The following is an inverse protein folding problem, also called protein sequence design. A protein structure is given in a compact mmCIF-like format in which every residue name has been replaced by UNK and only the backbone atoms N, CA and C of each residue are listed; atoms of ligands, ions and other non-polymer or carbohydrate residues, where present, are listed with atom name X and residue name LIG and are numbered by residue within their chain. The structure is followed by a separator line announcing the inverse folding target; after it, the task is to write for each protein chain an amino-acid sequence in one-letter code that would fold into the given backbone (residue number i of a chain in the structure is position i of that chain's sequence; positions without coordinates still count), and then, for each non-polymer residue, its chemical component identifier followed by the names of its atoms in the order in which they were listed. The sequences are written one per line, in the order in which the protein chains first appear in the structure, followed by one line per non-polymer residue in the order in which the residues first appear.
data_IF_724082605351
#
_entry.id   IF_724082605351
#
_cell.length_a   1.000
_cell.length_b   1.000
_cell.length_c   1.000
_cell.angle_alpha   90.00
_cell.angle_beta   90.00
_cell.angle_gamma   90.00
#
_symmetry.space_group_name_H-M   'P 1'
#
loop_
_entity.id
_entity.type
_entity.pdbx_description
1 polymer ?
#
# COMPACT_ATOMS: atom_id res chain seq x y z
N UNK A 1 10.42 8.81 -14.79
CA UNK A 1 8.72 8.46 -15.13
C UNK A 1 8.46 7.62 -15.91
N UNK A 2 8.39 6.38 -15.53
CA UNK A 2 8.06 5.24 -16.31
C UNK A 2 6.22 5.34 -16.33
N UNK A 3 5.37 6.04 -17.48
CA UNK A 3 4.16 5.59 -17.65
C UNK A 3 3.99 4.36 -17.60
N UNK A 4 2.96 4.33 -15.79
CA UNK A 4 2.11 2.99 -15.98
C UNK A 4 1.57 2.71 -17.45
N UNK A 5 2.27 1.28 -17.90
CA UNK A 5 1.66 0.73 -19.47
C UNK A 5 0.16 -0.11 -19.10
N UNK A 6 -0.61 0.64 -18.88
CA UNK A 6 -1.85 0.24 -18.80
C UNK A 6 -2.49 -0.42 -19.97
N UNK A 7 -1.78 -0.09 -21.00
CA UNK A 7 -2.42 -0.52 -22.27
C UNK A 7 -1.66 -1.92 -22.98
N UNK A 8 -1.26 -2.51 -22.29
CA UNK A 8 -1.01 -3.83 -22.08
C UNK A 8 -2.34 -4.81 -21.31
N UNK A 9 -3.38 -4.23 -20.87
CA UNK A 9 -4.78 -4.98 -19.85
C UNK A 9 -5.83 -5.05 -20.92
N UNK A 10 -5.82 -6.23 -21.88
CA UNK A 10 -7.04 -6.66 -22.44
C UNK A 10 -7.92 -6.44 -21.90
N UNK A 11 -8.71 -5.75 -22.54
CA UNK A 11 -10.55 -5.23 -22.50
C UNK A 11 -10.96 -6.59 -22.22
N UNK A 12 -11.91 -6.85 -21.38
CA UNK A 12 -12.91 -7.72 -20.72
C UNK A 12 -12.20 -9.24 -20.35
N UNK A 13 -11.28 -9.07 -20.15
CA UNK A 13 -10.56 -10.02 -19.62
C UNK A 13 -10.18 -9.59 -17.87
N UNK A 14 -10.61 -10.90 -17.38
CA UNK A 14 -10.87 -10.66 -15.76
C UNK A 14 -9.16 -10.60 -15.34
N UNK A 15 -8.68 -9.90 -14.16
CA UNK A 15 -7.40 -9.89 -13.85
C UNK A 15 -7.74 -10.20 -12.23
N UNK A 16 -6.52 -10.96 -11.43
CA UNK A 16 -6.54 -10.96 -9.79
C UNK A 16 -5.57 -9.66 -9.51
N UNK A 17 -6.58 -8.81 -8.72
CA UNK A 17 -5.74 -7.58 -8.13
C UNK A 17 -5.57 -7.96 -6.69
N UNK A 18 -4.30 -7.18 -6.08
CA UNK A 18 -4.47 -6.91 -4.49
C UNK A 18 -3.96 -5.39 -4.08
N UNK A 19 -5.10 -5.61 -2.57
CA UNK A 19 -4.49 -4.30 -2.15
C UNK A 19 -4.68 -3.91 -1.18
N UNK A 20 -4.75 -2.61 -0.03
CA UNK A 20 -4.83 -2.74 1.14
C UNK A 20 -5.73 -1.64 1.53
N UNK A 21 -6.85 -2.27 2.29
CA UNK A 21 -8.21 -1.37 2.64
C UNK A 21 -7.08 -0.09 3.53
N UNK A 22 -7.79 0.42 3.40
CA UNK A 22 -7.56 1.91 4.64
C UNK A 22 -8.87 2.63 5.53
N UNK A 23 -9.91 2.48 4.68
CA UNK A 23 -11.17 2.98 5.28
C UNK A 23 -12.41 2.27 4.79
N UNK A 24 -13.60 2.65 5.19
CA UNK A 24 -15.12 2.66 4.68
C UNK A 24 -15.22 3.98 4.87
N UNK A 25 -15.95 4.65 3.84
CA UNK A 25 -16.78 5.90 3.84
C UNK A 25 -18.24 5.87 3.38
N UNK A 26 -18.75 6.92 3.49
CA UNK A 26 -19.98 7.21 2.71
C UNK A 26 -19.85 8.03 1.79
N UNK A 27 -20.71 8.41 0.57
CA UNK A 27 -21.04 8.79 -0.42
C UNK A 27 -22.22 9.49 -0.43
N UNK A 28 -22.79 10.99 -0.61
CA UNK A 28 -23.68 11.48 -0.86
C UNK A 28 -24.19 11.24 -2.36
N UNK A 29 -24.97 11.13 -2.85
CA UNK A 29 -25.31 11.15 -4.31
C UNK A 29 -26.69 11.86 -4.34
N UNK A 30 -26.59 12.94 -5.03
CA UNK A 30 -28.37 14.05 -5.21
C UNK A 30 -28.29 13.43 -7.02
N UNK A 31 -29.86 13.00 -6.94
CA UNK A 31 -30.17 12.16 -7.96
C UNK A 31 -30.86 14.03 -9.32
N UNK A 32 -30.52 14.00 -9.86
CA UNK A 32 -30.59 15.77 -10.50
C UNK A 32 -32.34 15.49 -10.76
N UNK A 33 -33.40 14.54 -10.79
CA UNK A 33 -34.60 14.77 -11.11
C UNK A 33 -35.03 14.51 -9.20
N UNK A 34 -34.79 14.58 -8.30
CA UNK A 34 -35.55 14.83 -7.14
C UNK A 34 -34.69 14.96 -6.16
N UNK A 35 -34.40 15.64 -5.41
CA UNK A 35 -34.66 16.45 -3.78
C UNK A 35 -34.09 15.66 -3.17
N UNK A 36 -34.12 13.69 -3.47
CA UNK A 36 -33.33 12.70 -2.61
C UNK A 36 -32.15 12.95 -2.73
N UNK A 37 -31.51 13.05 -1.97
CA UNK A 37 -30.05 12.02 -1.53
C UNK A 37 -29.89 11.03 -0.91
N UNK A 38 -29.80 10.58 -1.65
CA UNK A 38 -28.69 8.74 -1.11
C UNK A 38 -27.63 8.71 -1.02
N UNK A 39 -27.53 8.32 0.53
CA UNK A 39 -26.02 7.81 0.95
C UNK A 39 -25.76 6.80 0.94
N UNK A 40 -24.24 6.27 0.11
CA UNK A 40 -23.80 5.17 -0.16
C UNK A 40 -22.41 4.45 0.57
N UNK A 41 -22.56 3.11 0.95
CA UNK A 41 -21.18 3.18 1.79
C UNK A 41 -20.37 2.70 0.72
N UNK A 42 -19.07 3.01 0.83
CA UNK A 42 -17.94 2.88 0.06
C UNK A 42 -16.89 2.31 0.94
N UNK A 43 -15.34 2.14 0.46
CA UNK A 43 -14.12 1.77 0.78
C UNK A 43 -13.43 2.25 -0.09
N UNK A 44 -12.02 2.88 0.57
CA UNK A 44 -10.78 3.24 0.23
C UNK A 44 -9.92 2.16 -0.01
N UNK A 45 -9.36 2.23 -1.53
CA UNK A 45 -8.23 0.75 -0.85
C UNK A 45 -6.64 1.78 -1.44
N UNK A 46 -5.54 0.86 -1.32
CA UNK A 46 -4.33 1.44 -1.62
C UNK A 46 -3.50 0.31 -2.15
N UNK A 47 -2.73 0.86 -2.83
CA UNK A 47 -1.81 -0.15 -3.90
C UNK A 47 -2.53 -1.09 -4.71
N UNK A 48 -3.50 -0.54 -5.55
CA UNK A 48 -4.28 -1.93 -6.48
C UNK A 48 -2.99 -1.90 -7.59
N UNK A 49 -2.52 -3.49 -7.17
CA UNK A 49 -1.84 -3.98 -7.97
C UNK A 49 -2.03 -5.14 -8.85
N UNK A 50 -1.75 -5.75 -10.05
CA UNK A 50 -1.96 -6.74 -10.65
C UNK A 50 -1.02 -8.35 -9.74
N UNK A 51 -1.79 -8.96 -9.34
CA UNK A 51 -1.29 -10.26 -8.34
C UNK A 51 -0.51 -10.78 -9.49
N UNK A 52 -0.72 -10.80 -10.33
CA UNK A 52 0.68 -11.59 -11.21
C UNK A 52 1.95 -10.85 -11.05
N UNK A 53 1.71 -9.97 -11.47
CA UNK A 53 2.79 -9.30 -11.65
C UNK A 53 3.82 -8.08 -10.40
N UNK A 54 3.08 -7.61 -9.37
CA UNK A 54 2.77 -6.98 -8.79
C UNK A 54 3.05 -5.09 -9.25
N UNK A 55 2.52 -5.37 -10.33
CA UNK A 55 2.23 -3.69 -11.60
C UNK A 55 1.17 -3.35 -10.00
N UNK A 56 1.62 -1.71 -10.10
CA UNK A 56 0.83 -0.87 -9.50
C UNK A 56 -0.13 -0.48 -10.49
N UNK A 57 -1.45 -0.69 -10.70
CA UNK A 57 -2.16 0.03 -11.01
C UNK A 57 -3.26 1.28 -10.78
N UNK A 58 -3.57 1.28 -9.56
CA UNK A 58 -3.91 2.37 -8.91
C UNK A 58 -3.31 2.71 -7.72
N UNK A 59 -2.97 4.04 -7.31
CA UNK A 59 -2.60 4.17 -5.88
C UNK A 59 -3.24 4.26 -5.02
N UNK A 60 -4.79 5.23 -5.42
CA UNK A 60 -6.06 5.01 -4.59
C UNK A 60 -6.90 4.46 -5.53
N UNK A 61 -8.18 3.66 -4.81
CA UNK A 61 -8.97 3.32 -5.63
C UNK A 61 -10.41 3.03 -4.45
N UNK A 62 -11.11 4.25 -4.68
CA UNK A 62 -12.66 3.89 -4.28
C UNK A 62 -13.41 3.20 -5.22
N UNK A 63 -14.19 2.63 -4.03
CA UNK A 63 -15.28 1.46 -4.91
C UNK A 63 -16.68 0.71 -3.47
N UNK A 64 -17.76 1.17 -4.10
CA UNK A 64 -18.60 0.96 -3.13
C UNK A 64 -18.29 0.01 -2.49
N UNK A 65 -18.58 -0.05 -1.17
CA UNK A 65 -18.91 -1.10 -0.08
C UNK A 65 -20.28 -2.14 0.14
N UNK A 66 -19.88 -3.29 -1.08
CA UNK A 66 -20.97 -4.05 -1.50
C UNK A 66 -20.60 -5.23 -0.52
N UNK A 67 -21.86 -6.60 -0.79
CA UNK A 67 -21.57 -7.54 -0.05
C UNK A 67 -20.72 -8.24 0.36
N UNK A 68 -20.09 -8.39 -1.14
CA UNK A 68 -18.64 -9.44 -0.88
C UNK A 68 -17.49 -9.03 -0.08
N UNK A 69 -17.45 -7.60 0.01
CA UNK A 69 -16.57 -7.13 0.93
C UNK A 69 -17.15 -7.54 2.59
N UNK A 70 -18.41 -6.73 2.64
CA UNK A 70 -18.71 -7.33 3.73
C UNK A 70 -18.98 -8.29 4.61
N UNK A 71 -18.84 -9.51 3.73
CA UNK A 71 -18.80 -10.84 4.23
C UNK A 71 -17.09 -11.10 5.04
N UNK A 72 -16.84 -9.90 4.62
CA UNK A 72 -15.08 -10.07 5.23
C UNK A 72 -14.80 -10.09 6.27
N UNK A 73 -16.35 -9.77 6.79
CA UNK A 73 -16.40 -8.87 7.87
C UNK A 73 -15.67 -7.35 8.85
N UNK A 74 -15.72 -7.01 9.76
CA UNK A 74 -14.83 -5.92 9.99
C UNK A 74 -13.30 -6.10 9.08
N UNK A 75 -12.93 -4.57 8.47
CA UNK A 75 -12.16 -4.55 7.89
C UNK A 75 -11.02 -3.26 8.70
N UNK A 76 -9.86 -3.61 9.00
CA UNK A 76 -8.67 -2.47 9.92
C UNK A 76 -8.33 -1.87 8.40
N UNK A 77 -7.56 -0.62 9.10
CA UNK A 77 -6.23 0.11 8.04
C UNK A 77 -5.73 -1.15 8.04
N UNK A 78 -4.81 -1.11 6.98
CA UNK A 78 -3.49 -2.54 6.58
C UNK A 78 -3.88 -4.03 6.23
N UNK A 79 -5.49 -3.75 6.44
CA UNK A 79 -5.95 -5.14 5.76
C UNK A 79 -5.56 -5.40 4.16
N UNK A 80 -4.76 -6.37 4.27
CA UNK A 80 -4.28 -7.14 2.64
C UNK A 80 -6.08 -7.77 2.46
N UNK A 81 -6.20 -7.24 0.78
CA UNK A 81 -7.50 -7.83 0.24
C UNK A 81 -6.38 -8.50 -1.29
N UNK A 82 -7.50 -9.61 -1.40
CA UNK A 82 -7.11 -10.20 -3.03
C UNK A 82 -8.59 -9.96 -3.54
N UNK A 83 -8.80 -9.66 -4.89
CA UNK A 83 -9.83 -9.25 -5.67
C UNK A 83 -9.89 -9.91 -6.55
N UNK A 84 -10.94 -9.82 -7.59
CA UNK A 84 -11.22 -10.38 -9.50
C UNK A 84 -11.68 -9.06 -9.44
N UNK A 85 -10.86 -8.28 -10.66
CA UNK A 85 -11.91 -7.40 -11.49
C UNK A 85 -11.70 -7.32 -13.17
N UNK A 86 -12.09 -5.99 -13.52
CA UNK A 86 -12.08 -6.01 -15.36
C UNK A 86 -11.74 -4.82 -15.62
N UNK A 87 -10.57 -4.25 -16.62
CA UNK A 87 -10.50 -2.90 -17.05
C UNK A 87 -11.95 -2.40 -17.64
N UNK A 88 -11.97 -1.08 -16.88
CA UNK A 88 -13.08 -0.71 -17.44
C UNK A 88 -12.82 -0.08 -18.90
N UNK A 89 -14.28 -0.49 -20.28
CA UNK A 89 -14.15 -0.30 -21.76
C UNK A 89 -14.26 1.43 -22.18
N UNK A 90 -14.59 1.81 -20.84
CA UNK A 90 -15.19 3.58 -21.25
C UNK A 90 -13.50 4.38 -21.23
N UNK A 91 -13.13 3.95 -20.64
CA UNK A 91 -11.55 4.28 -20.15
C UNK A 91 -10.31 3.78 -20.95
N UNK A 92 -10.62 2.86 -21.55
CA UNK A 92 -9.79 2.73 -22.43
C UNK A 92 -9.93 3.41 -24.28
N UNK A 93 -11.27 3.41 -24.32
CA UNK A 93 -11.37 4.37 -25.54
C UNK A 93 -11.26 5.93 -24.98
N UNK A 94 -11.05 6.60 -24.51
CA UNK A 94 -10.92 7.70 -24.21
C UNK A 94 -9.67 8.59 -23.90
N UNK A 95 -9.11 9.52 -24.98
CA UNK A 95 -8.11 10.09 -24.88
C UNK A 95 -7.58 11.00 -23.87
N UNK A 96 -8.95 11.29 -22.85
CA UNK A 96 -8.38 12.18 -22.21
C UNK A 96 -8.27 11.75 -20.47
N UNK A 97 -7.22 11.61 -19.90
CA UNK A 97 -7.19 11.30 -18.49
C UNK A 97 -8.31 10.99 -17.59
N UNK A 98 -8.61 9.63 -17.82
CA UNK A 98 -9.60 9.48 -17.05
C UNK A 98 -9.33 9.19 -15.43
N UNK A 99 -9.75 9.78 -14.22
CA UNK A 99 -8.69 9.57 -12.86
C UNK A 99 -8.63 8.07 -12.64
N UNK A 100 -7.61 7.81 -12.38
CA UNK A 100 -7.20 5.92 -11.84
C UNK A 100 -8.72 5.63 -10.86
N UNK A 101 -9.59 6.19 -10.35
CA UNK A 101 -10.79 5.31 -9.73
C UNK A 101 -11.66 5.03 -10.59
N UNK A 102 -11.64 5.26 -12.33
CA UNK A 102 -12.28 4.93 -13.10
C UNK A 102 -11.98 3.35 -14.15
N UNK A 103 -10.82 3.02 -13.64
CA UNK A 103 -10.03 1.81 -14.30
C UNK A 103 -10.58 0.29 -14.09
N UNK A 104 -10.88 0.16 -13.03
CA UNK A 104 -11.27 -0.69 -12.76
C UNK A 104 -13.08 -1.42 -12.49
N UNK A 105 -13.68 -2.09 -13.40
CA UNK A 105 -15.10 -2.78 -13.11
C UNK A 105 -15.40 -3.97 -12.69
N UNK A 106 -16.52 -3.67 -11.98
CA UNK A 106 -16.90 -4.85 -11.17
C UNK A 106 -15.95 -5.52 -10.37
N UNK A 107 -15.13 -4.90 -8.78
CA UNK A 107 -14.52 -6.14 -8.32
C UNK A 107 -15.63 -6.76 -7.60
N UNK A 108 -14.85 -8.00 -7.42
CA UNK A 108 -15.78 -9.15 -6.69
C UNK A 108 -15.08 -10.32 -6.31
N UNK A 109 -15.57 -11.23 -5.90
CA UNK A 109 -13.94 -12.59 -4.85
C UNK A 109 -13.42 -12.39 -4.37
N UNK A 110 -13.97 -10.54 -3.40
CA UNK A 110 -12.88 -10.22 -1.93
C UNK A 110 -12.64 -11.32 -0.98
N UNK A 111 -11.01 -11.44 -1.15
CA UNK A 111 -10.67 -12.24 0.04
C UNK A 111 -9.59 -11.63 0.96
N UNK A 112 -9.42 -11.66 2.12
CA UNK A 112 -8.69 -11.21 3.30
C UNK A 112 -7.12 -11.88 2.93
N UNK A 113 -6.09 -11.33 3.07
CA UNK A 113 -4.49 -12.15 2.71
C UNK A 113 -4.04 -12.14 4.00
N UNK A 114 -4.39 -11.82 5.00
CA UNK A 114 -3.86 -11.50 6.59
C UNK A 114 -4.17 -12.42 7.10
N UNK A 115 -3.26 -13.64 7.69
CA UNK A 115 -3.18 -14.81 8.50
C UNK A 115 -3.96 -14.70 9.61
N UNK A 116 -3.76 -13.69 10.40
CA UNK A 116 -4.81 -13.47 11.89
C UNK A 116 -5.31 -12.17 11.68
N UNK A 117 -6.50 -12.50 12.13
CA UNK A 117 -7.81 -11.42 11.98
C UNK A 117 -8.85 -11.79 12.71
N UNK A 118 -8.99 -11.14 13.74
CA UNK A 118 -10.30 -11.33 14.42
C UNK A 118 -11.74 -11.59 13.66
N UNK A 119 -12.46 -12.16 13.60
CA UNK A 119 -13.50 -11.91 12.85
C UNK A 119 -14.69 -11.05 13.55
N UNK A 120 -15.11 -10.23 13.15
CA UNK A 120 -16.22 -9.42 13.64
C UNK A 120 -17.15 -9.11 12.53
N UNK A 121 -18.73 -9.53 12.49
CA UNK A 121 -19.20 -9.45 11.46
C UNK A 121 -20.04 -8.29 11.12
N UNK A 122 -20.38 -7.97 10.59
CA UNK A 122 -20.40 -6.53 9.80
C UNK A 122 -22.39 -6.70 8.82
N UNK A 123 -22.91 -5.62 8.69
CA UNK A 123 -23.79 -6.18 8.14
C UNK A 123 -23.98 -5.92 6.48
N UNK A 124 -24.49 -6.79 6.15
CA UNK A 124 -24.08 -6.98 4.92
C UNK A 124 -25.14 -6.35 4.08
N UNK A 125 -26.58 -5.94 4.50
CA UNK A 125 -27.41 -4.63 3.67
C UNK A 125 -26.81 -3.15 3.54
N UNK A 126 -27.04 -2.65 2.42
CA UNK A 126 -26.49 -1.68 2.16
C UNK A 126 -26.85 -0.33 2.89
N UNK A 127 -28.08 -0.74 3.77
CA UNK A 127 -28.55 0.76 4.64
C UNK A 127 -27.94 0.29 6.04
N UNK A 128 -27.55 -0.71 6.70
CA UNK A 128 -27.29 -1.45 7.94
C UNK A 128 -25.96 -0.56 7.75
N UNK A 129 -25.49 -1.56 6.93
CA UNK A 129 -23.74 -0.96 6.93
C UNK A 129 -23.25 0.78 6.65
N UNK A 130 -24.07 0.69 5.99
CA UNK A 130 -24.19 2.27 6.12
C UNK A 130 -24.43 3.51 7.12
N UNK A 131 -25.31 2.92 8.18
CA UNK A 131 -25.64 2.90 9.28
C UNK A 131 -24.31 2.69 10.43
N UNK A 132 -23.82 1.41 10.46
CA UNK A 132 -22.25 0.92 10.38
C UNK A 132 -20.80 2.02 10.56
N UNK A 133 -20.53 2.34 9.57
CA UNK A 133 -19.90 3.39 9.14
C UNK A 133 -20.32 4.61 9.82
N UNK A 134 -21.60 5.42 9.62
CA UNK A 134 -21.69 6.61 10.04
C UNK A 134 -21.57 6.41 11.47
N UNK A 135 -21.81 5.36 12.65
CA UNK A 135 -21.76 5.47 13.93
C UNK A 135 -20.13 5.64 14.38
N UNK A 136 -19.35 4.87 13.73
CA UNK A 136 -18.05 5.89 13.44
C UNK A 136 -17.50 7.29 13.41
N UNK A 137 -18.14 7.71 12.87
CA UNK A 137 -17.42 9.75 12.26
C UNK A 137 -17.54 10.27 14.04
N UNK A 138 -18.51 9.94 15.06
CA UNK A 138 -18.55 11.42 15.91
C UNK A 138 -18.81 12.28 15.30
N UNK A 139 -20.41 12.58 14.83
CA UNK A 139 -20.74 13.81 14.91
C UNK A 139 -22.04 14.27 14.71
N UNK A 140 -22.78 15.26 14.32
CA UNK A 140 -24.38 15.49 14.46
C UNK A 140 -24.92 14.87 13.67
N UNK A 141 -25.33 14.12 13.39
CA UNK A 141 -26.69 13.42 12.32
C UNK A 141 -27.90 14.05 11.93
N UNK A 142 -28.08 14.17 10.40
CA UNK A 142 -29.26 14.90 10.41
C UNK A 142 -30.91 13.67 10.17
N UNK A 143 -31.74 13.91 9.94
CA UNK A 143 -32.67 12.77 10.23
C UNK A 143 -32.64 11.76 8.89
N UNK A 144 -32.03 11.96 7.86
CA UNK A 144 -31.67 11.21 6.67
C UNK A 144 -30.82 10.58 7.22
N UNK A 145 -29.53 10.63 7.76
CA UNK A 145 -28.59 9.88 8.63
C UNK A 145 -28.88 9.18 9.62
N UNK A 146 -29.64 9.89 10.16
CA UNK A 146 -30.24 8.86 11.88
C UNK A 146 -30.91 7.66 11.52
N UNK A 147 -31.83 7.49 10.06
CA UNK A 147 -32.40 6.58 9.75
C UNK A 147 -31.38 5.02 9.51
N UNK A 148 -30.46 5.41 8.81
CA UNK A 148 -29.28 4.58 8.78
C UNK A 148 -28.65 3.96 10.13
N UNK A 149 -28.36 4.86 10.81
CA UNK A 149 -28.02 4.34 12.03
C UNK A 149 -29.28 3.59 12.99
N UNK A 150 -30.50 3.96 12.80
CA UNK A 150 -31.27 2.91 13.38
C UNK A 150 -31.11 1.84 12.63
N UNK A 151 -31.35 1.59 11.83
CA UNK A 151 -31.11 0.02 10.92
C UNK A 151 -29.83 -0.50 11.55
N UNK A 152 -28.83 0.33 11.48
CA UNK A 152 -27.74 -0.57 12.04
C UNK A 152 -28.30 -0.82 13.78
N UNK A 153 -28.88 0.03 14.35
CA UNK A 153 -28.89 -0.33 15.88
C UNK A 153 -29.96 -1.33 15.94
N UNK A 154 -31.00 -1.95 14.58
CA UNK A 154 -31.50 -3.44 14.72
C UNK A 154 -31.02 -4.11 14.44
N UNK A 155 -29.84 -4.08 13.11
CA UNK A 155 -29.21 -5.18 12.61
C UNK A 155 -27.82 -5.41 14.21
N UNK A 156 -27.61 -5.12 14.92
CA UNK A 156 -26.90 -4.98 16.37
C UNK A 156 -27.74 -5.70 17.11
N UNK A 157 -28.80 -5.30 17.63
CA UNK A 157 -29.59 -5.99 18.40
C UNK A 157 -30.30 -7.44 18.26
N UNK A 158 -30.27 -7.79 17.07
CA UNK A 158 -30.63 -9.24 16.26
C UNK A 158 -28.96 -9.97 15.89
N UNK A 159 -28.48 -9.21 16.35
CA UNK A 159 -26.94 -10.34 15.69
C UNK A 159 -26.17 -9.86 17.53
N UNK A 160 -26.64 -9.68 18.10
CA UNK A 160 -25.41 -9.86 19.63
C UNK A 160 -24.75 -10.43 19.81
N UNK A 161 -25.44 -11.79 19.26
CA UNK A 161 -24.24 -13.02 19.67
C UNK A 161 -23.28 -13.05 19.10
N UNK A 162 -23.41 -12.32 17.90
CA UNK A 162 -22.02 -12.91 16.67
C UNK A 162 -20.84 -11.16 16.93
N UNK A 163 -20.92 -10.66 17.44
CA UNK A 163 -20.41 -9.58 17.96
C UNK A 163 -19.50 -9.92 18.42
N UNK A 164 -19.69 -11.12 19.47
CA UNK A 164 -18.75 -11.43 20.72
C UNK A 164 -17.84 -12.77 20.39
N UNK A 165 -17.92 -13.03 19.11
CA UNK A 165 -17.38 -14.64 18.67
C UNK A 165 -16.09 -14.91 18.29
N UNK A 166 -14.93 -15.00 19.52
CA UNK A 166 -13.46 -14.94 19.51
C UNK A 166 -12.81 -16.03 19.07
N UNK A 167 -12.02 -16.08 17.66
CA UNK A 167 -11.63 -17.79 17.29
C UNK A 167 -10.45 -17.03 17.65
N UNK A 168 -9.53 -18.44 18.67
CA UNK A 168 -8.32 -18.23 18.88
C UNK A 168 -7.62 -18.93 17.64
N UNK A 169 -6.11 -18.92 18.00
CA UNK A 169 -5.46 -18.89 17.29
C UNK A 169 -4.60 -20.11 16.86
N UNK A 170 -4.00 -20.28 15.36
CA UNK A 170 -3.50 -21.87 14.54
C UNK A 170 -1.68 -20.72 14.66
N UNK A 171 -0.71 -21.90 15.13
CA UNK A 171 0.48 -21.43 15.28
C UNK A 171 1.70 -20.67 14.36
N UNK A 172 2.52 -20.24 15.15
CA UNK A 172 3.89 -19.93 14.59
C UNK A 172 4.47 -20.27 14.04
N UNK A 173 4.88 -19.72 12.95
CA UNK A 173 5.87 -20.23 11.94
C UNK A 173 7.20 -19.09 12.25
N UNK A 174 8.47 -19.62 13.36
CA UNK A 174 9.46 -18.97 13.89
C UNK A 174 10.77 -19.24 12.50
N UNK A 175 11.28 -18.24 12.78
CA UNK A 175 12.84 -17.83 12.41
C UNK A 175 13.03 -16.79 11.39
N UNK A 176 12.62 -15.68 11.65
CA UNK A 176 14.73 -15.07 11.18
C UNK A 176 15.16 -13.90 12.55
N UNK A 177 16.02 -14.35 13.06
CA UNK A 177 16.59 -13.56 13.68
C UNK A 177 17.33 -11.98 13.62
N UNK A 178 17.42 -11.21 14.42
CA UNK A 178 17.57 -10.23 14.20
C UNK A 178 19.53 -9.48 14.08
N UNK A 179 19.48 -8.74 13.18
CA UNK A 179 21.26 -8.11 13.60
C UNK A 179 21.24 -6.83 13.91
N UNK A 180 21.86 -6.20 15.07
CA UNK A 180 21.87 -4.81 14.85
C UNK A 180 22.81 -4.15 14.48
N UNK A 181 22.70 -2.71 14.40
CA UNK A 181 23.29 -1.90 13.90
C UNK A 181 24.29 -0.92 14.94
N UNK A 182 24.94 -1.32 14.63
CA UNK A 182 26.37 -0.19 15.26
C UNK A 182 27.43 0.23 14.01
N UNK A 183 27.86 1.31 13.71
CA UNK A 183 28.88 2.08 13.39
C UNK A 183 29.16 1.88 11.54
N UNK A 184 30.06 2.86 11.35
CA UNK A 184 31.46 3.05 10.39
C UNK A 184 31.08 3.87 8.94
N UNK A 185 31.10 5.10 8.82
CA UNK A 185 31.61 5.54 7.24
C UNK A 185 32.49 6.32 8.03
N UNK A 186 33.39 4.89 7.39
CA UNK A 186 34.67 5.67 6.63
C UNK A 186 35.41 4.26 5.80
N UNK A 187 35.09 2.77 6.08
CA UNK A 187 35.91 1.73 5.18
C UNK A 187 35.67 1.24 4.01
N UNK A 188 34.85 1.98 3.66
CA UNK A 188 34.41 1.78 2.09
C UNK A 188 35.23 1.01 1.03
N UNK A 189 36.98 0.62 1.12
CA UNK A 189 37.32 0.02 0.25
C UNK A 189 38.34 -1.58 0.88
N UNK A 190 37.66 -1.46 2.41
CA UNK A 190 38.30 -2.45 3.56
C UNK A 190 37.99 -3.71 3.74
N UNK A 191 36.07 -3.66 3.66
CA UNK A 191 35.40 -4.44 4.10
C UNK A 191 35.46 -6.11 2.80
N UNK A 192 35.49 -5.71 1.54
CA UNK A 192 34.91 -6.41 0.55
C UNK A 192 36.15 -6.14 -0.56
N UNK A 193 36.39 -7.43 -1.37
CA UNK A 193 37.44 -7.19 -2.30
C UNK A 193 36.82 -8.17 -3.65
N UNK A 194 37.10 -8.14 -4.92
CA UNK A 194 36.61 -8.68 -5.90
C UNK A 194 37.86 -9.63 -6.56
N UNK A 195 37.93 -11.03 -6.27
CA UNK A 195 38.68 -11.83 -6.62
C UNK A 195 38.33 -12.98 -7.98
N UNK A 196 39.41 -13.76 -8.32
CA UNK A 196 39.14 -14.57 -9.40
C UNK A 196 38.82 -15.68 -8.60
N UNK A 197 37.65 -15.90 -9.19
CA UNK A 197 37.03 -17.65 -9.07
C UNK A 197 37.57 -18.65 -9.94
N UNK A 198 38.45 -20.00 -9.18
CA UNK A 198 38.77 -20.84 -10.28
C UNK A 198 37.94 -21.72 -10.12
N UNK A 199 37.05 -21.99 -9.68
CA UNK A 199 35.87 -23.03 -9.62
C UNK A 199 34.77 -22.51 -10.66
N UNK A 200 34.60 -20.98 -10.64
CA UNK A 200 33.54 -20.67 -11.88
C UNK A 200 34.37 -20.02 -13.37
N UNK A 201 35.86 -19.77 -13.61
CA UNK A 201 36.77 -19.63 -14.37
C UNK A 201 36.81 -20.94 -15.31
N UNK A 202 36.91 -20.53 -16.70
CA UNK A 202 37.41 -21.81 -17.11
C UNK A 202 39.02 -21.01 -18.32
N UNK A 203 39.61 -21.89 -19.06
CA UNK A 203 40.56 -21.38 -19.83
C UNK A 203 40.46 -19.81 -20.59
N UNK A 204 39.20 -20.20 -21.39
CA UNK A 204 39.12 -18.63 -22.08
C UNK A 204 37.87 -18.08 -21.31
N UNK A 205 36.91 -17.98 -20.26
CA UNK A 205 35.97 -17.13 -19.33
C UNK A 205 37.00 -17.27 -18.05
N UNK A 206 37.28 -15.86 -17.84
CA UNK A 206 37.50 -15.69 -16.19
C UNK A 206 36.26 -15.38 -15.61
N UNK A 207 35.81 -15.39 -14.15
CA UNK A 207 34.77 -15.48 -13.71
C UNK A 207 35.75 -14.68 -12.43
N UNK A 208 34.75 -12.93 -12.27
CA UNK A 208 35.45 -13.10 -10.47
C UNK A 208 33.53 -12.92 -10.02
N UNK A 209 33.79 -12.93 -8.68
CA UNK A 209 33.37 -12.44 -7.14
C UNK A 209 33.48 -12.09 -5.90
N UNK A 210 32.41 -11.16 -5.50
CA UNK A 210 32.92 -10.70 -4.62
C UNK A 210 32.84 -11.42 -3.43
N UNK A 211 34.22 -11.46 -2.75
CA UNK A 211 34.41 -11.71 -1.10
C UNK A 211 34.16 -10.57 0.44
N UNK A 212 34.44 -11.06 1.41
CA UNK A 212 34.74 -10.13 2.34
C UNK A 212 35.80 -10.37 2.75
N UNK A 213 36.96 -9.11 2.97
CA UNK A 213 37.95 -9.59 2.90
C UNK A 213 38.94 -10.00 4.01
N UNK A 214 38.04 -9.48 5.24
CA UNK A 214 38.36 -9.99 6.39
C UNK A 214 38.37 -11.99 6.80
N UNK A 215 37.53 -12.11 6.50
CA UNK A 215 36.72 -13.58 6.93
C UNK A 215 36.79 -14.35 5.18
N UNK A 216 37.18 -13.93 4.07
CA UNK A 216 37.39 -14.58 2.74
C UNK A 216 36.04 -15.22 2.15
N UNK A 217 34.58 -14.79 2.97
CA UNK A 217 33.84 -15.58 2.62
C UNK A 217 32.85 -14.96 1.52
N UNK A 218 32.31 -15.63 0.68
CA UNK A 218 32.02 -15.27 -1.06
C UNK A 218 30.46 -14.44 -0.59
N UNK A 219 30.22 -12.77 -0.86
CA UNK A 219 29.27 -12.51 -0.28
C UNK A 219 28.18 -12.27 -1.87
N UNK A 220 28.90 -12.39 -2.65
CA UNK A 220 28.26 -12.62 -4.52
C UNK A 220 29.00 -13.04 -5.69
N UNK A 221 27.95 -13.77 -5.97
CA UNK A 221 28.78 -15.02 -6.92
C UNK A 221 27.76 -14.69 -8.47
N UNK A 222 26.93 -13.55 -8.16
CA UNK A 222 26.19 -13.44 -9.28
C UNK A 222 24.99 -14.85 -9.47
N UNK A 223 24.73 -15.49 -8.60
CA UNK A 223 23.71 -16.60 -8.93
C UNK A 223 24.73 -17.59 -9.29
N UNK A 224 26.09 -17.80 -8.41
CA UNK A 224 26.50 -19.08 -8.94
C UNK A 224 27.02 -18.82 -10.87
N UNK A 225 26.96 -17.61 -11.45
CA UNK A 225 27.21 -17.43 -12.76
C UNK A 225 28.81 -16.78 -12.60
N UNK A 226 29.29 -16.32 -11.75
CA UNK A 226 30.54 -15.17 -11.62
C UNK A 226 29.86 -13.92 -12.71
N UNK A 227 30.64 -12.99 -12.53
CA UNK A 227 30.86 -11.52 -12.93
C UNK A 227 32.15 -11.91 -14.34
N UNK A 228 32.02 -11.50 -15.26
CA UNK A 228 33.11 -11.41 -16.22
C UNK A 228 33.91 -10.53 -16.11
N UNK A 229 33.92 -9.32 -15.43
CA UNK A 229 34.76 -8.09 -15.25
C UNK A 229 34.36 -7.88 -13.49
N UNK A 230 35.73 -7.25 -13.00
CA UNK A 230 35.89 -6.59 -11.57
C UNK A 230 35.19 -5.60 -11.61
N UNK A 231 35.07 -4.90 -12.84
CA UNK A 231 34.18 -3.44 -12.23
C UNK A 231 32.50 -3.68 -12.42
N UNK A 232 32.09 -5.17 -12.75
CA UNK A 232 30.54 -5.00 -12.93
C UNK A 232 30.51 -5.63 -11.67
N UNK A 233 31.14 -6.46 -10.92
CA UNK A 233 30.71 -7.04 -9.74
C UNK A 233 31.21 -6.37 -8.43
N UNK A 234 32.04 -5.08 -8.54
CA UNK A 234 32.00 -4.18 -7.75
C UNK A 234 30.31 -3.09 -7.88
N UNK A 235 30.48 -2.87 -9.60
CA UNK A 235 29.00 -1.70 -9.44
C UNK A 235 27.67 -2.70 -9.10
N UNK A 236 27.83 -3.75 -9.58
CA UNK A 236 26.54 -4.88 -9.12
C UNK A 236 26.10 -4.93 -7.73
N UNK A 237 27.20 -5.34 -6.53
CA UNK A 237 27.18 -5.43 -5.48
C UNK A 237 26.96 -4.07 -4.23
N UNK A 238 27.32 -2.76 -4.86
CA UNK A 238 27.32 -1.50 -4.24
C UNK A 238 25.88 -1.45 -4.60
N UNK A 239 25.26 -1.52 -5.80
CA UNK A 239 23.80 -1.12 -5.93
C UNK A 239 22.95 -2.08 -4.69
N UNK A 240 23.17 -3.76 -4.81
CA UNK A 240 22.46 -4.36 -4.19
C UNK A 240 22.60 -3.80 -3.08
N UNK A 241 23.66 -3.29 -2.16
CA UNK A 241 23.52 -2.91 -1.10
C UNK A 241 22.89 -1.56 -0.81
N UNK A 242 23.14 -0.43 -1.47
CA UNK A 242 22.32 0.43 -1.55
C UNK A 242 20.56 0.36 -1.31
N UNK A 243 20.20 -0.72 -2.54
CA UNK A 243 19.30 -0.69 -2.59
C UNK A 243 18.55 -1.21 -1.25
N UNK A 244 19.28 -2.31 -0.31
CA UNK A 244 19.34 -2.95 0.80
C UNK A 244 19.11 -1.47 2.00
N UNK A 245 20.02 -0.41 1.55
CA UNK A 245 19.71 0.61 2.77
C UNK A 245 18.34 1.53 2.43
N UNK A 246 18.15 1.34 1.51
CA UNK A 246 16.96 1.69 0.80
C UNK A 246 15.97 0.99 1.13
N UNK A 247 15.63 -0.01 1.11
CA UNK A 247 14.89 -0.79 1.28
C UNK A 247 14.19 -1.26 2.73
N UNK A 248 15.32 -0.70 3.65
CA UNK A 248 15.45 -0.99 5.24
C UNK A 248 15.02 0.63 5.55
N UNK A 249 15.07 1.87 5.03
CA UNK A 249 14.62 3.09 4.98
C UNK A 249 13.06 3.67 4.93
N UNK A 250 12.60 2.23 3.88
CA UNK A 250 11.51 2.73 3.38
C UNK A 250 10.48 1.80 4.45
N UNK A 251 11.12 0.66 4.90
CA UNK A 251 10.17 -0.10 5.63
C UNK A 251 9.98 0.51 6.99
N UNK A 252 11.50 1.10 7.80
CA UNK A 252 11.26 2.20 9.25
C UNK A 252 10.39 3.49 8.65
N UNK A 253 10.22 3.97 7.59
CA UNK A 253 9.18 4.96 6.88
C UNK A 253 7.89 4.32 7.05
N UNK A 254 7.51 3.23 6.09
CA UNK A 254 6.16 2.65 6.29
C UNK A 254 5.50 2.48 7.89
N UNK A 255 6.90 1.36 8.70
CA UNK A 255 6.16 1.13 10.49
C UNK A 255 5.82 2.53 10.68
N UNK A 256 6.59 3.41 10.82
CA UNK A 256 6.00 4.88 11.54
C UNK A 256 5.19 5.46 11.08
N UNK A 257 4.64 5.51 9.84
CA UNK A 257 3.12 6.22 9.21
C UNK A 257 2.18 5.69 10.21
N UNK A 258 2.80 4.18 9.78
CA UNK A 258 1.50 3.17 10.49
C UNK A 258 1.44 3.38 12.12
N UNK A 259 1.66 3.80 13.25
CA UNK A 259 1.79 4.09 14.55
C UNK A 259 1.39 6.33 14.45
N UNK A 260 1.53 6.54 13.21
CA UNK A 260 1.11 8.04 13.27
C UNK A 260 0.18 8.04 12.46
N UNK A 261 -0.95 7.63 12.71
CA UNK A 261 -2.36 7.51 12.00
C UNK A 261 -2.93 9.12 11.29
N UNK A 262 -2.84 10.13 12.64
CA UNK A 262 -2.72 11.66 12.55
C UNK A 262 -2.13 12.11 11.41
N UNK A 263 -0.36 12.18 11.54
CA UNK A 263 0.55 12.28 10.35
C UNK A 263 -0.42 11.92 8.92
N UNK A 264 -0.08 10.50 9.04
CA UNK A 264 -1.07 10.03 7.17
C UNK A 264 -2.30 10.73 6.94
N UNK A 265 -3.10 10.94 7.89
CA UNK A 265 -4.59 11.90 7.71
C UNK A 265 -3.93 13.22 7.37
N UNK A 266 -3.19 13.72 7.76
CA UNK A 266 -2.53 15.37 7.56
C UNK A 266 -1.54 15.09 6.00
N UNK A 267 -0.89 14.24 5.66
CA UNK A 267 -0.63 14.32 4.32
C UNK A 267 -1.79 14.20 3.24
N UNK A 268 -2.85 13.26 3.55
CA UNK A 268 -4.21 13.45 2.35
C UNK A 268 -4.77 14.73 2.80
N UNK A 269 -5.32 14.94 3.45
CA UNK A 269 -5.68 15.93 3.74
C UNK A 269 -4.95 17.02 3.14
N UNK A 270 -4.06 17.18 2.85
CA UNK A 270 -2.89 18.65 2.09
C UNK A 270 -3.11 18.24 0.56
N UNK A 271 -2.65 16.87 0.48
CA UNK A 271 -2.74 16.50 -0.69
C UNK A 271 -4.00 16.50 -1.47
N UNK A 272 -5.74 16.00 -1.39
CA UNK A 272 -6.42 16.71 -1.50
C UNK A 272 -6.63 17.97 -1.63
N UNK A 273 -6.46 19.05 -1.11
CA UNK A 273 -6.52 20.56 -0.65
C UNK A 273 -5.48 20.93 -2.07
N UNK A 274 -4.30 20.17 -2.74
CA UNK A 274 -3.21 20.63 -3.30
C UNK A 274 -3.91 20.09 -4.54
N UNK A 275 -4.49 18.71 -4.72
CA UNK A 275 -5.40 18.26 -5.98
C UNK A 275 -6.44 18.51 -6.52
N UNK A 276 -7.21 18.94 -5.48
CA UNK A 276 -8.77 18.85 -5.66
C UNK A 276 -9.11 20.58 -6.00
N UNK A 277 -8.43 21.11 -7.14
CA UNK A 277 -9.28 22.33 -7.54
C UNK A 277 -9.46 23.28 -6.37
N UNK A 278 -8.34 23.80 -5.72
CA UNK A 278 -8.71 25.08 -4.64
C UNK A 278 -7.66 26.13 -5.39
N UNK A 279 -7.46 27.13 -4.33
CA UNK A 279 -7.00 28.26 -4.94
C UNK A 279 -5.31 28.38 -4.76
N UNK A 280 -4.75 27.08 -4.41
CA UNK A 280 -3.34 27.21 -4.43
C UNK A 280 -2.95 26.21 -5.95
N UNK A 281 -3.33 25.54 -6.90
CA UNK A 281 -3.11 25.12 -8.17
C UNK A 281 -2.09 25.82 -8.88
N UNK A 282 -0.94 25.16 -8.69
CA UNK A 282 0.85 26.14 -9.02
C UNK A 282 1.14 26.77 -8.09
N UNK A 283 0.47 27.09 -6.95
CA UNK A 283 1.57 27.80 -6.10
C UNK A 283 2.57 26.71 -4.88
N UNK A 284 1.85 25.45 -4.41
CA UNK A 284 2.74 24.73 -3.72
C UNK A 284 2.42 23.25 -4.40
N UNK A 285 3.87 22.63 -4.37
CA UNK A 285 3.67 21.19 -4.80
C UNK A 285 3.77 20.11 -3.54
N UNK A 286 3.01 19.33 -4.14
CA UNK A 286 3.18 18.07 -2.72
C UNK A 286 4.55 16.94 -2.91
N UNK A 287 5.78 17.73 -2.29
CA UNK A 287 6.95 17.52 -2.26
C UNK A 287 7.74 16.63 -1.21
N UNK A 288 8.90 16.78 -1.44
CA UNK A 288 9.92 15.74 -0.36
C UNK A 288 10.43 17.27 0.96
N UNK A 289 10.20 18.60 0.40
CA UNK A 289 10.38 19.71 0.83
C UNK A 289 9.11 19.97 1.72
N UNK A 290 7.80 19.84 1.54
CA UNK A 290 6.73 19.69 1.85
C UNK A 290 6.49 18.95 3.18
N UNK A 291 6.68 17.63 2.63
CA UNK A 291 7.15 16.68 3.88
C UNK A 291 7.84 16.64 4.77
N UNK A 292 9.32 17.54 4.85
CA UNK A 292 10.30 17.61 5.48
C UNK A 292 9.57 18.61 6.66
N UNK A 293 8.98 19.65 6.26
CA UNK A 293 9.01 21.35 6.59
C UNK A 293 7.80 20.44 7.93
N UNK A 294 6.51 19.68 7.27
CA UNK A 294 5.87 18.69 8.19
C UNK A 294 5.87 18.02 8.97
N UNK A 295 7.18 17.35 9.04
CA UNK A 295 7.95 16.53 9.90
C UNK A 295 8.83 17.49 11.47
N UNK A 296 8.96 18.73 10.65
CA UNK A 296 9.74 19.51 11.34
C UNK A 296 8.84 20.60 12.33
N UNK A 297 7.25 20.89 11.86
CA UNK A 297 6.14 21.40 12.50
C UNK A 297 5.95 20.36 13.75
N UNK A 298 6.18 18.88 13.48
CA UNK A 298 5.70 17.68 14.55
C UNK A 298 6.74 17.44 15.37
N UNK A 299 7.96 18.28 15.27
CA UNK A 299 8.95 18.28 16.06
C UNK A 299 9.91 16.12 16.27
N UNK A 300 9.38 16.08 14.67
CA UNK A 300 10.10 14.42 14.38
C UNK A 300 11.45 14.79 13.63
N UNK A 301 12.50 14.79 14.83
CA UNK A 301 13.53 15.31 13.85
C UNK A 301 14.67 14.50 13.81
N UNK A 302 14.52 13.36 14.82
CA UNK A 302 15.36 12.29 14.70
C UNK A 302 14.60 10.59 14.17
N UNK A 303 15.06 10.72 12.78
CA UNK A 303 14.46 9.29 11.87
C UNK A 303 15.71 8.87 11.41
N UNK A 304 14.90 7.48 11.37
CA UNK A 304 16.03 6.14 10.58
C UNK A 304 15.60 6.07 9.02
N UNK A 305 14.92 7.28 8.70
CA UNK A 305 14.43 7.32 6.98
C UNK A 305 14.58 9.27 6.43
N UNK A 306 14.56 9.24 5.32
CA UNK A 306 14.59 10.50 5.12
C UNK A 306 13.18 11.04 4.74
N UNK A 307 12.94 12.73 5.05
CA UNK A 307 11.58 12.70 4.48
C UNK A 307 11.22 12.28 2.72
N UNK A 308 12.08 11.77 1.77
CA UNK A 308 12.16 11.04 0.67
C UNK A 308 11.65 9.98 0.94
N UNK A 309 12.24 9.32 1.68
CA UNK A 309 11.50 8.05 1.59
C UNK A 309 9.91 7.45 2.27
N UNK A 310 9.97 8.54 3.41
CA UNK A 310 8.23 8.65 3.96
C UNK A 310 7.60 9.04 2.56
N UNK A 311 7.74 10.37 1.79
CA UNK A 311 7.19 11.00 0.84
C UNK A 311 6.55 9.39 0.08
N UNK A 312 8.57 8.78 -0.75
CA UNK A 312 7.99 7.73 -1.78
C UNK A 312 7.12 6.33 -1.04
N UNK A 313 7.28 6.20 0.16
CA UNK A 313 6.23 4.86 1.08
C UNK A 313 4.93 5.32 0.92
N UNK A 314 4.26 6.62 1.43
CA UNK A 314 3.23 7.45 1.10
C UNK A 314 2.63 7.49 -0.16
N UNK A 315 3.65 7.93 -0.99
CA UNK A 315 3.22 7.51 -2.40
C UNK A 315 2.85 6.12 -3.24
N UNK A 316 3.85 5.44 -3.05
CA UNK A 316 4.18 4.04 -3.46
C UNK A 316 3.35 3.07 -2.38
N UNK A 317 2.81 3.25 -1.49
CA UNK A 317 2.50 2.28 -0.42
C UNK A 317 1.10 2.89 0.15
#
# INVERSE_FOLDING_TARGET
MSTVNMKKLKNLTQYNFTATFIKADVIVRERKSSSLKNIYPTVLLKNVCLADTGELIAKYYWLGYGKSLAKLGRLTSGTQLKFEARPDINVLGNKNNGDIASLIAWPKNFRRLDKAYQYQAIPEDSHQLTGCILSGKQQEYNESEQWYLDQYELWREENADELDTLVEEVPAIDDYQDIKVEDVLDDKLEKYAVIRSEELSDSENRKYVIIDRETKKVLDDNNSLGYLKVKDAYESYEHRLNNAKERYRKRRALSWLLNHADFDKKLLEIYIEITDKGQWEGYISFDKKLVEDLLLQGNHTHLEFTSKDLLEVWYKG
#
